data_IF_358437233660
#
_entry.id   IF_358437233660
#
_cell.length_a   1.000
_cell.length_b   1.000
_cell.length_c   1.000
_cell.angle_alpha   90.00
_cell.angle_beta   90.00
_cell.angle_gamma   90.00
#
_symmetry.space_group_name_H-M   'P 1'
#
loop_
_entity.id
_entity.type
_entity.pdbx_description
1 polymer ?
#
# COMPACT_ATOMS: atom_id res chain seq x y z
N UNK A 1 -23.80 -8.97 -0.24
CA UNK A 1 -22.44 -7.90 -0.31
C UNK A 1 -23.38 -6.77 -0.80
N UNK A 2 -23.30 -5.37 -0.72
CA UNK A 2 -23.86 -3.90 -0.83
C UNK A 2 -23.03 -3.86 -2.24
N UNK A 3 -23.23 -3.12 -3.38
CA UNK A 3 -22.45 -2.61 -4.95
C UNK A 3 -22.01 -1.08 -4.44
N UNK A 4 -22.75 -0.61 -3.08
CA UNK A 4 -21.37 0.56 -2.40
C UNK A 4 -20.41 -0.04 -1.74
N UNK A 5 -20.19 -1.18 -1.01
CA UNK A 5 -19.09 -1.69 -0.64
C UNK A 5 -17.80 -1.23 -1.73
N UNK A 6 -18.45 -2.44 -2.81
CA UNK A 6 -17.90 -3.02 -3.92
C UNK A 6 -17.53 -1.54 -4.72
N UNK A 7 -18.07 -0.76 -4.70
CA UNK A 7 -17.61 0.52 -5.76
C UNK A 7 -16.79 1.20 -4.93
N UNK A 8 -16.48 1.33 -3.55
CA UNK A 8 -15.57 1.92 -2.69
C UNK A 8 -14.54 1.42 -2.57
N UNK A 9 -15.16 0.53 -2.36
CA UNK A 9 -13.50 -0.27 -2.46
C UNK A 9 -12.43 -0.75 -3.55
N UNK A 10 -13.12 -0.82 -4.78
CA UNK A 10 -12.60 -0.12 -6.04
C UNK A 10 -12.16 0.77 -5.98
N UNK A 11 -12.93 2.19 -5.66
CA UNK A 11 -12.32 3.19 -5.81
C UNK A 11 -10.62 3.11 -5.37
N UNK A 12 -10.87 2.92 -3.75
CA UNK A 12 -10.09 2.76 -3.04
C UNK A 12 -8.55 2.43 -3.57
N UNK A 13 -8.99 0.94 -3.91
CA UNK A 13 -8.09 0.03 -4.57
C UNK A 13 -7.59 0.78 -5.61
N UNK A 14 -7.81 1.10 -6.88
CA UNK A 14 -7.69 1.87 -7.87
C UNK A 14 -6.98 3.30 -7.60
N UNK A 15 -7.24 4.26 -6.86
CA UNK A 15 -6.41 5.78 -6.16
C UNK A 15 -5.03 5.34 -6.09
N UNK A 16 -4.49 6.00 -6.67
CA UNK A 16 -3.11 5.45 -6.29
C UNK A 16 -2.86 5.81 -4.36
N UNK A 17 -2.21 5.28 -4.00
CA UNK A 17 -1.54 5.20 -2.46
C UNK A 17 -0.18 4.31 -2.87
N UNK A 18 0.41 4.49 -1.82
CA UNK A 18 1.74 4.02 -1.39
C UNK A 18 2.56 2.65 -1.92
N UNK A 19 1.26 1.69 -1.48
CA UNK A 19 1.25 0.34 -2.06
C UNK A 19 1.61 0.47 -3.31
N UNK A 20 0.19 1.17 -4.53
CA UNK A 20 0.50 1.06 -6.06
C UNK A 20 1.34 1.73 -6.25
N UNK A 21 2.08 2.87 -5.62
CA UNK A 21 3.48 3.41 -6.37
C UNK A 21 4.53 2.52 -5.89
N UNK A 22 4.27 1.37 -4.94
CA UNK A 22 5.64 0.97 -4.60
C UNK A 22 5.71 -0.36 -5.87
N UNK A 23 4.28 -1.18 -5.95
CA UNK A 23 4.24 -2.15 -7.03
C UNK A 23 4.36 -1.47 -8.16
N UNK A 24 4.11 -0.13 -8.69
CA UNK A 24 4.33 -0.10 -9.99
C UNK A 24 6.01 0.38 -10.30
N UNK A 25 6.71 0.94 -9.61
CA UNK A 25 7.84 1.01 -8.98
C UNK A 25 8.71 -0.29 -9.20
N UNK A 26 8.14 -1.35 -8.37
CA UNK A 26 8.88 -2.39 -8.92
C UNK A 26 8.82 -3.11 -10.10
N UNK A 27 7.70 -3.28 -10.40
CA UNK A 27 7.13 -3.65 -11.73
C UNK A 27 8.11 -3.19 -12.65
N UNK A 28 8.38 -1.81 -12.88
CA UNK A 28 9.41 -1.22 -13.86
C UNK A 28 11.08 -1.78 -13.04
N UNK A 29 11.35 -1.19 -12.12
CA UNK A 29 12.95 -1.91 -11.51
C UNK A 29 13.13 -3.42 -12.24
N UNK A 30 12.02 -3.58 -11.44
CA UNK A 30 12.57 -5.25 -11.18
C UNK A 30 11.46 -6.44 -12.18
N UNK A 31 10.73 -6.48 -12.84
CA UNK A 31 10.05 -6.82 -13.59
C UNK A 31 8.57 -7.82 -13.28
N UNK A 32 7.97 -8.58 -14.01
CA UNK A 32 7.07 -9.31 -13.88
C UNK A 32 6.90 -10.32 -12.11
N UNK A 33 7.87 -10.80 -11.81
CA UNK A 33 7.85 -12.05 -11.15
C UNK A 33 7.78 -10.65 -9.76
N UNK A 34 9.12 -9.94 -9.58
CA UNK A 34 8.75 -9.11 -8.95
C UNK A 34 7.75 -8.14 -8.22
N UNK A 35 7.04 -7.58 -9.51
CA UNK A 35 5.56 -7.36 -9.00
C UNK A 35 4.54 -7.98 -8.84
N UNK A 36 4.34 -9.19 -8.88
CA UNK A 36 3.59 -10.55 -8.20
C UNK A 36 4.04 -10.19 -6.76
N UNK A 37 4.83 -10.29 -6.70
CA UNK A 37 5.49 -10.17 -4.99
C UNK A 37 5.29 -9.32 -4.30
N UNK A 38 5.04 -8.21 -4.70
CA UNK A 38 5.12 -7.14 -4.39
C UNK A 38 3.39 -6.75 -4.19
N UNK A 39 2.80 -6.98 -5.21
CA UNK A 39 1.14 -7.06 -5.00
C UNK A 39 0.75 -8.18 -3.80
N UNK A 40 1.16 -9.44 -3.79
CA UNK A 40 1.01 -10.40 -2.62
C UNK A 40 1.24 -9.65 -1.22
N UNK A 41 2.84 -9.21 -0.82
CA UNK A 41 3.00 -8.04 -0.21
C UNK A 41 2.21 -7.03 0.63
N UNK A 42 1.58 -6.50 -0.54
CA UNK A 42 0.86 -5.16 0.06
C UNK A 42 -0.55 -5.91 0.43
N UNK A 43 -0.80 -7.47 -0.19
CA UNK A 43 -2.35 -7.31 0.12
C UNK A 43 -2.23 -8.31 1.57
N UNK A 44 -1.20 -8.75 2.02
CA UNK A 44 -1.02 -10.00 2.76
C UNK A 44 -1.38 -8.69 4.21
N UNK A 45 -0.65 -7.23 3.85
CA UNK A 45 -0.50 -6.14 4.95
C UNK A 45 -1.93 -5.32 5.20
N UNK A 46 -2.78 -6.64 4.43
CA UNK A 46 -4.14 -5.78 5.36
C UNK A 46 -4.72 -6.60 6.06
N UNK A 47 -4.35 -8.03 6.02
CA UNK A 47 -4.69 -8.77 7.43
C UNK A 47 -4.62 -7.95 8.84
N UNK A 48 -3.42 -7.47 9.23
CA UNK A 48 -3.69 -6.56 10.46
C UNK A 48 -4.70 -5.74 10.84
N UNK A 49 -4.95 -5.07 9.45
CA UNK A 49 -6.44 -4.60 9.57
C UNK A 49 -7.27 -4.41 9.57
N UNK A 50 -8.00 -5.80 8.94
CA UNK A 50 -8.82 -6.60 9.15
C UNK A 50 -9.24 -7.03 10.39
N UNK A 51 -8.00 -7.78 11.10
CA UNK A 51 -7.92 -8.26 12.53
C UNK A 51 -8.52 -7.25 13.46
N UNK A 52 -7.69 -6.36 13.19
CA UNK A 52 -8.01 -5.11 14.63
C UNK A 52 -8.78 -4.58 14.45
N UNK A 53 -9.77 -4.40 12.74
CA UNK A 53 -11.38 -4.15 12.82
C UNK A 53 -12.11 -5.18 13.49
N UNK A 54 -12.26 -6.26 13.15
CA UNK A 54 -13.12 -7.44 13.83
C UNK A 54 -13.17 -7.59 15.11
N UNK A 55 -11.42 -7.25 15.16
CA UNK A 55 -11.37 -7.77 16.99
C UNK A 55 -12.19 -6.42 18.06
N UNK A 56 -12.90 -5.12 17.08
CA UNK A 56 -12.43 -3.91 17.95
C UNK A 56 -11.55 -2.98 18.41
N UNK A 57 -10.54 -3.90 18.26
CA UNK A 57 -9.15 -3.07 18.74
C UNK A 57 -8.76 -1.73 17.90
N UNK A 58 -9.73 -1.42 16.77
CA UNK A 58 -9.68 -0.26 16.03
C UNK A 58 -10.15 0.92 16.97
N UNK A 59 -11.29 0.28 17.98
CA UNK A 59 -12.09 1.12 18.96
C UNK A 59 -11.10 1.96 19.11
N UNK A 60 -10.06 0.39 20.02
CA UNK A 60 -9.10 0.57 21.12
C UNK A 60 -7.79 1.45 20.77
N UNK A 61 -7.59 1.66 19.55
CA UNK A 61 -6.50 2.71 18.97
C UNK A 61 -7.07 4.06 18.74
N UNK A 62 -8.42 4.10 18.91
CA UNK A 62 -9.08 5.50 18.54
C UNK A 62 -9.30 5.99 19.88
N UNK A 63 -9.55 5.55 21.10
CA UNK A 63 -9.82 5.93 22.38
C UNK A 63 -8.27 6.20 22.54
N UNK A 64 -7.17 5.71 22.17
CA UNK A 64 -5.77 6.36 22.39
C UNK A 64 -5.40 7.03 21.50
N UNK A 65 -5.32 8.74 21.91
CA UNK A 65 -4.60 9.47 21.04
C UNK A 65 -3.63 9.50 21.09
N UNK A 66 -2.94 8.83 21.99
CA UNK A 66 -0.95 8.44 22.16
C UNK A 66 -1.09 7.83 21.06
N UNK A 67 -1.38 6.38 21.18
CA UNK A 67 -1.14 5.19 19.97
C UNK A 67 -1.66 5.65 18.98
N UNK A 68 -2.36 6.44 17.99
CA UNK A 68 -2.58 6.88 17.21
C UNK A 68 -1.83 7.58 16.69
N UNK A 69 -0.93 8.93 17.11
CA UNK A 69 0.12 9.37 17.17
C UNK A 69 1.10 8.94 16.94
N UNK A 70 2.04 7.90 17.57
CA UNK A 70 2.76 7.21 17.37
C UNK A 70 2.61 6.42 16.12
N UNK A 71 1.78 5.82 15.84
CA UNK A 71 1.45 4.77 14.13
C UNK A 71 1.58 6.06 13.35
N UNK A 72 0.98 7.38 13.77
CA UNK A 72 0.57 8.08 12.51
C UNK A 72 2.70 8.55 12.22
N UNK A 73 3.09 8.76 13.04
CA UNK A 73 4.46 9.67 12.50
C UNK A 73 5.84 8.28 12.50
N UNK A 74 5.14 6.94 12.92
CA UNK A 74 5.98 5.99 12.21
C UNK A 74 5.99 5.81 10.69
N UNK A 75 4.62 6.05 10.62
CA UNK A 75 4.32 5.87 9.20
C UNK A 75 4.78 7.40 8.37
N UNK A 76 4.95 8.48 8.75
CA UNK A 76 5.19 10.16 8.27
C UNK A 76 6.87 9.20 8.06
N UNK A 77 7.90 8.82 9.31
CA UNK A 77 9.34 8.83 9.03
C UNK A 77 9.57 7.52 7.78
N UNK A 78 8.67 6.43 8.14
CA UNK A 78 9.09 5.26 6.98
C UNK A 78 8.68 5.88 5.51
N UNK A 79 7.66 6.86 5.31
CA UNK A 79 7.47 7.64 4.23
C UNK A 79 8.25 8.46 3.57
N UNK A 80 9.23 9.12 4.02
CA UNK A 80 10.44 10.22 4.01
C UNK A 80 11.20 9.51 4.04
N UNK A 81 11.12 8.04 4.36
CA UNK A 81 12.46 7.11 4.22
C UNK A 81 12.77 6.40 2.99
N UNK A 82 11.46 5.96 2.80
CA UNK A 82 11.11 5.87 1.12
C UNK A 82 11.54 6.81 0.15
N UNK A 83 10.98 7.94 0.51
CA UNK A 83 11.34 8.80 -0.36
C UNK A 83 12.71 9.14 -0.91
N UNK A 84 13.82 9.51 0.51
CA UNK A 84 14.94 9.66 0.13
C UNK A 84 15.98 8.38 -0.05
N UNK A 85 15.18 7.32 0.15
CA UNK A 85 16.04 5.87 -0.69
C UNK A 85 15.69 5.83 -1.82
N UNK A 86 14.50 5.98 -2.28
CA UNK A 86 14.32 5.98 -4.15
C UNK A 86 15.16 7.44 -4.33
N UNK A 87 15.77 8.41 -4.12
CA UNK A 87 16.35 9.31 -4.61
C UNK A 87 18.33 9.14 -4.72
N UNK A 88 18.15 9.03 -3.55
CA UNK A 88 19.86 8.14 -2.93
C UNK A 88 20.25 6.89 -3.76
N UNK A 89 19.39 6.02 -4.01
CA UNK A 89 20.15 4.50 -4.42
C UNK A 89 19.42 4.82 -6.04
N UNK A 90 20.38 4.89 -6.38
CA UNK A 90 20.17 5.17 -8.32
C UNK A 90 20.02 3.43 -8.85
N UNK A 91 20.17 2.32 -7.86
CA UNK A 91 20.11 1.10 -8.09
C UNK A 91 18.43 0.90 -7.97
N UNK A 92 17.61 1.65 -6.89
CA UNK A 92 16.05 1.10 -6.78
C UNK A 92 15.33 1.22 -7.78
N UNK A 93 15.79 1.43 -8.94
CA UNK A 93 14.88 2.16 -10.65
C UNK A 93 16.34 1.36 -11.50
N UNK A 94 17.16 1.71 -10.84
CA UNK A 94 18.70 0.98 -11.61
C UNK A 94 18.53 -0.41 -12.49
N UNK A 95 18.16 -0.89 -13.63
CA UNK A 95 18.03 -2.16 -14.25
C UNK A 95 19.47 -2.09 -14.94
N UNK A 96 20.55 -1.74 -14.47
CA UNK A 96 21.67 -1.84 -14.88
C UNK A 96 22.32 -3.16 -14.41
N UNK A 97 23.17 -3.66 -15.02
CA UNK A 97 23.92 -5.08 -14.96
C UNK A 97 24.81 -5.14 -13.27
N UNK A 98 24.34 -5.11 -12.60
CA UNK A 98 25.06 -4.78 -11.29
C UNK A 98 24.37 -4.46 -9.35
N UNK A 99 22.91 -4.21 -9.67
CA UNK A 99 22.31 -4.41 -8.81
C UNK A 99 21.80 -5.60 -8.20
N UNK A 100 22.26 -5.58 -7.00
CA UNK A 100 22.44 -7.06 -5.73
C UNK A 100 20.88 -7.72 -5.68
N UNK A 101 20.78 -8.75 -6.27
CA UNK A 101 19.51 -9.40 -6.39
C UNK A 101 18.91 -9.20 -4.92
N UNK A 102 18.01 -8.04 -5.14
CA UNK A 102 16.89 -8.06 -3.69
C UNK A 102 15.75 -9.41 -3.63
N UNK A 103 15.94 -9.98 -2.09
CA UNK A 103 15.44 -11.54 -1.99
C UNK A 103 14.01 -11.10 -1.93
N UNK A 104 13.83 -12.45 -2.72
CA UNK A 104 11.77 -12.14 -2.48
C UNK A 104 11.33 -11.77 -0.71
N UNK A 105 12.02 -11.93 -0.23
CA UNK A 105 11.51 -11.71 1.75
C UNK A 105 11.70 -9.90 1.64
N UNK A 106 12.96 -9.72 1.12
CA UNK A 106 13.02 -8.07 1.64
C UNK A 106 11.98 -7.56 0.24
N UNK A 107 11.58 -7.96 -0.73
CA UNK A 107 9.91 -7.18 -1.07
C UNK A 107 8.97 -7.61 -0.55
N UNK A 108 8.84 -8.31 0.23
CA UNK A 108 7.12 -8.65 0.48
C UNK A 108 7.49 -7.99 1.95
N UNK A 109 8.70 -7.72 2.53
CA UNK A 109 8.97 -7.22 3.89
C UNK A 109 8.40 -5.64 3.71
N UNK A 110 9.01 -5.10 2.37
CA UNK A 110 8.97 -3.68 2.23
C UNK A 110 7.36 -3.42 1.48
N UNK A 111 6.79 -4.15 0.90
CA UNK A 111 5.68 -3.71 0.70
C UNK A 111 4.55 -4.18 2.09
N UNK A 112 4.31 -5.16 3.05
CA UNK A 112 4.35 -4.89 4.37
C UNK A 112 4.31 -4.09 4.54
N UNK A 113 5.51 -3.41 5.17
CA UNK A 113 5.42 -2.16 5.83
C UNK A 113 5.06 -1.08 5.25
N UNK A 114 5.09 -0.95 4.22
CA UNK A 114 4.29 0.36 3.11
C UNK A 114 3.13 0.17 3.33
N UNK A 115 2.42 -0.88 3.66
CA UNK A 115 0.92 -0.81 3.20
C UNK A 115 0.36 -1.09 5.09
N UNK A 116 0.66 -1.46 5.82
CA UNK A 116 0.58 -1.49 7.23
C UNK A 116 0.32 -0.36 7.65
N UNK A 117 1.41 0.53 6.92
CA UNK A 117 1.72 2.56 7.65
C UNK A 117 1.08 2.94 6.52
N UNK A 118 0.22 2.51 5.79
CA UNK A 118 -0.50 3.16 4.89
C UNK A 118 -1.65 3.93 5.50
N UNK A 119 -1.76 5.42 5.13
CA UNK A 119 -2.98 6.24 6.10
C UNK A 119 -4.26 5.57 5.25
N UNK A 120 -4.62 5.20 4.19
CA UNK A 120 -5.54 5.08 3.66
C UNK A 120 -6.47 4.04 3.43
N UNK A 121 -5.49 2.81 3.99
CA UNK A 121 -5.87 1.48 4.14
C UNK A 121 -6.53 1.19 5.61
N UNK A 122 -5.63 2.21 6.74
CA UNK A 122 -5.55 2.43 7.80
C UNK A 122 -7.40 3.16 8.20
N UNK A 123 -7.39 3.97 7.36
CA UNK A 123 -8.56 4.92 7.43
C UNK A 123 -9.96 3.91 6.78
N UNK A 124 -9.59 3.21 5.80
CA UNK A 124 -10.68 2.35 5.10
C UNK A 124 -11.28 1.54 5.99
N UNK A 125 -10.31 0.80 6.80
CA UNK A 125 -11.09 -0.31 7.98
C UNK A 125 -11.02 0.34 9.38
N UNK A 126 -10.64 1.39 9.38
CA UNK A 126 -11.42 2.09 11.21
C UNK A 126 -12.37 3.18 10.84
N UNK A 127 -12.72 3.51 9.85
CA UNK A 127 -13.39 4.87 9.36
C UNK A 127 -14.67 3.96 8.43
N UNK A 128 -14.47 3.12 7.40
CA UNK A 128 -15.32 2.51 6.74
C UNK A 128 -15.99 1.48 6.40
N UNK A 129 -15.37 0.71 6.99
CA UNK A 129 -15.34 -1.24 6.77
C UNK A 129 -16.54 -0.90 7.81
N UNK A 130 -16.39 -0.49 9.22
CA UNK A 130 -17.65 -0.77 10.27
C UNK A 130 -19.41 -0.48 9.58
N UNK A 131 -19.26 0.51 8.97
CA UNK A 131 -20.14 0.98 7.92
C UNK A 131 -21.30 0.24 7.54
N UNK A 132 -20.29 -1.12 6.49
CA UNK A 132 -21.24 -1.93 6.12
C UNK A 132 -21.54 -3.04 7.05
N UNK A 133 -21.64 -2.88 8.22
CA UNK A 133 -22.30 -3.97 9.25
C UNK A 133 -22.78 -3.27 10.72
N UNK A 134 -24.41 -3.90 10.45
CA UNK A 134 -24.90 -2.94 11.13
C UNK A 134 -24.65 -3.41 12.86
N UNK A 135 -25.04 -2.61 13.76
CA UNK A 135 -25.06 -2.45 15.17
C UNK A 135 -25.88 -4.10 15.27
N UNK A 136 -25.00 -4.45 16.66
CA UNK A 136 -25.86 -5.80 17.14
C UNK A 136 -26.46 -7.02 16.00
N UNK A 137 -25.45 -6.66 14.58
CA UNK A 137 -25.63 -8.13 13.91
C UNK A 137 -24.88 -9.44 14.17
N UNK A 138 -26.12 -10.61 14.34
CA UNK A 138 -25.20 -11.89 14.67
C UNK A 138 -24.50 -12.00 13.57
N UNK A 139 -22.80 -12.40 14.12
CA UNK A 139 -22.07 -12.60 13.36
C UNK A 139 -20.92 -11.65 12.92
N UNK A 140 -21.17 -10.45 12.97
CA UNK A 140 -20.66 -8.94 12.85
C UNK A 140 -19.08 -9.71 12.34
N UNK A 141 -18.56 -10.14 13.22
CA UNK A 141 -16.80 -10.63 13.12
C UNK A 141 -16.68 -11.38 11.66
N UNK A 142 -17.32 -12.21 11.41
CA UNK A 142 -17.27 -13.09 10.30
C UNK A 142 -17.69 -12.36 8.94
N UNK A 143 -18.70 -11.33 9.02
CA UNK A 143 -19.11 -10.57 8.36
C UNK A 143 -17.66 -9.63 8.11
N UNK A 144 -17.36 -8.73 9.10
CA UNK A 144 -15.61 -7.90 8.68
C UNK A 144 -15.01 -8.94 8.10
N UNK A 145 -14.57 -9.77 8.62
CA UNK A 145 -13.69 -10.81 7.88
C UNK A 145 -14.23 -11.36 6.38
N UNK A 146 -14.82 -11.36 5.70
CA UNK A 146 -16.06 -11.27 4.64
C UNK A 146 -15.17 -10.26 4.01
N UNK A 147 -15.76 -8.94 4.37
CA UNK A 147 -15.38 -7.86 3.46
C UNK A 147 -14.11 -7.77 3.36
N UNK A 148 -13.34 -7.87 4.30
CA UNK A 148 -11.71 -7.70 4.68
C UNK A 148 -11.07 -8.71 3.33
N UNK A 149 -12.10 -9.63 3.16
CA UNK A 149 -11.45 -10.72 2.33
C UNK A 149 -11.29 -10.20 1.06
N UNK A 150 -12.69 -9.61 1.11
CA UNK A 150 -12.56 -9.01 -0.65
C UNK A 150 -12.21 -7.77 -1.09
N UNK A 151 -12.58 -6.68 -0.20
CA UNK A 151 -10.73 -5.88 0.02
C UNK A 151 -9.59 -6.38 -0.54
N UNK A 152 -9.53 -7.68 0.41
CA UNK A 152 -7.98 -8.31 -0.31
C UNK A 152 -7.99 -8.22 -1.79
N UNK A 153 -8.90 -9.13 -2.13
CA UNK A 153 -8.88 -9.58 -3.27
C UNK A 153 -9.18 -8.68 -4.54
N UNK A 154 -9.70 -7.68 -4.41
CA UNK A 154 -9.54 -6.54 -5.43
C UNK A 154 -8.44 -6.00 -5.14
N UNK A 155 -7.78 -5.70 -4.21
CA UNK A 155 -6.85 -5.16 -3.76
C UNK A 155 -5.27 -5.49 -4.37
N UNK A 156 -5.13 -7.01 -4.77
CA UNK A 156 -4.72 -8.14 -5.19
C UNK A 156 -4.87 -8.24 -6.97
N UNK A 157 -6.39 -7.23 -7.22
CA UNK A 157 -6.13 -7.76 -8.50
C UNK A 157 -5.72 -6.22 -8.91
N UNK A 158 -6.41 -5.56 -8.70
CA UNK A 158 -5.60 -3.73 -8.91
C UNK A 158 -4.26 -3.93 -9.38
N UNK A 159 -3.45 -4.19 -7.94
CA UNK A 159 -2.37 -3.88 -7.88
C UNK A 159 -1.29 -4.84 -8.79
N UNK A 160 -2.04 -6.24 -8.99
CA UNK A 160 -1.25 -7.14 -10.42
C UNK A 160 -1.34 -6.38 -11.80
N UNK A 161 -2.34 -6.02 -11.90
CA UNK A 161 -2.86 -4.92 -13.07
C UNK A 161 -1.55 -4.40 -13.33
N UNK A 162 -1.92 -3.06 -11.98
CA UNK A 162 -0.84 -1.88 -12.17
C UNK A 162 0.76 -2.82 -11.85
N UNK A 163 1.58 -3.43 -11.25
CA UNK A 163 2.15 -4.31 -11.55
C UNK A 163 2.87 -4.73 -12.98
N UNK A 164 1.79 -5.82 -13.14
CA UNK A 164 2.07 -6.35 -14.96
C UNK A 164 1.86 -5.14 -15.66
N UNK A 165 1.35 -3.87 -15.67
CA UNK A 165 1.08 -2.82 -17.06
C UNK A 165 2.62 -2.14 -16.94
N UNK A 166 3.07 -2.38 -15.49
CA UNK A 166 4.84 -1.56 -15.43
C UNK A 166 5.44 -2.32 -15.86
N UNK A 167 5.71 -3.68 -15.55
CA UNK A 167 6.53 -4.21 -16.23
C UNK A 167 6.32 -4.59 -17.23
N UNK A 168 5.70 -4.57 -18.34
CA UNK A 168 5.44 -4.27 -19.54
C UNK A 168 5.98 -3.58 -20.29
N UNK A 169 6.02 -2.24 -19.79
CA UNK A 169 6.35 -0.61 -20.65
C UNK A 169 7.95 -0.93 -19.85
N UNK A 170 8.41 -1.56 -19.04
CA UNK A 170 9.97 -1.68 -18.55
C UNK A 170 10.85 -1.23 -19.34
N UNK A 171 11.04 -2.13 -20.51
CA UNK A 171 12.31 -1.96 -21.66
C UNK A 171 11.97 -0.68 -21.95
N UNK A 172 11.16 -0.12 -22.69
CA UNK A 172 10.86 1.52 -23.22
C UNK A 172 11.09 2.09 -22.48
N UNK A 173 10.58 2.11 -20.94
CA UNK A 173 11.03 3.14 -19.94
C UNK A 173 12.22 2.78 -19.75
N UNK A 174 12.90 2.05 -19.26
CA UNK A 174 14.54 1.94 -18.48
C UNK A 174 15.63 2.17 -19.91
N UNK A 175 15.43 2.15 -20.83
CA UNK A 175 16.39 2.06 -22.29
C UNK A 175 16.50 3.66 -22.14
N UNK A 176 15.24 4.61 -21.54
CA UNK A 176 16.05 6.18 -21.51
C UNK A 176 15.80 6.55 -19.99
N UNK A 177 17.12 6.53 -19.80
CA UNK A 177 17.91 7.42 -18.92
C UNK A 177 16.99 8.54 -17.75
N UNK A 178 16.80 9.85 -18.94
CA UNK A 178 15.79 10.87 -18.45
C UNK A 178 14.42 10.39 -18.11
N UNK A 179 13.90 9.03 -18.29
CA UNK A 179 12.48 9.15 -18.10
C UNK A 179 12.62 7.93 -16.82
N UNK A 180 14.20 7.08 -16.52
CA UNK A 180 13.51 6.79 -15.21
C UNK A 180 14.33 7.70 -14.09
N UNK A 181 15.17 8.77 -14.32
CA UNK A 181 15.08 10.11 -13.54
C UNK A 181 13.64 10.46 -13.18
N UNK A 182 12.81 10.78 -14.44
CA UNK A 182 11.65 11.53 -13.66
C UNK A 182 10.92 10.83 -13.02
N UNK A 183 10.67 9.39 -13.50
CA UNK A 183 9.94 8.62 -12.75
C UNK A 183 10.26 8.65 -11.33
N UNK A 184 11.67 8.44 -11.37
CA UNK A 184 12.29 8.17 -9.85
C UNK A 184 11.66 9.51 -8.51
N UNK A 185 12.15 10.15 -9.24
CA UNK A 185 11.60 11.77 -8.59
C UNK A 185 9.87 11.74 -8.67
N UNK A 186 9.57 11.17 -9.14
CA UNK A 186 7.94 11.54 -9.55
C UNK A 186 7.42 10.26 -8.18
N UNK A 187 8.37 9.57 -8.17
CA UNK A 187 7.52 8.08 -7.02
C UNK A 187 8.26 8.76 -5.14
N UNK A 188 9.88 9.55 -5.40
CA UNK A 188 9.74 10.23 -4.50
C UNK A 188 9.07 11.03 -4.05
N UNK A 189 8.68 11.93 -4.65
CA UNK A 189 7.79 13.24 -4.66
C UNK A 189 6.13 12.48 -3.83
N UNK A 190 6.00 11.36 -4.79
CA UNK A 190 4.66 10.98 -4.05
C UNK A 190 4.70 10.41 -2.89
N UNK A 191 5.71 9.71 -2.54
CA UNK A 191 5.66 9.30 -0.88
C UNK A 191 6.47 10.67 0.17
N UNK A 192 6.56 11.59 -0.60
CA UNK A 192 7.02 12.78 0.38
C UNK A 192 5.64 13.64 0.54
N UNK A 193 4.45 13.70 -0.44
CA UNK A 193 3.51 14.04 -0.34
C UNK A 193 2.44 13.37 0.42
N UNK A 194 2.49 11.86 0.11
CA UNK A 194 1.16 10.86 1.25
C UNK A 194 2.13 11.01 2.73
N UNK A 195 3.33 11.50 2.96
CA UNK A 195 3.76 11.57 4.10
C UNK A 195 3.12 12.85 4.95
N UNK A 196 3.71 14.01 3.91
CA UNK A 196 3.29 15.23 4.11
C UNK A 196 1.71 15.14 4.60
N UNK A 197 0.93 14.68 3.92
CA UNK A 197 -0.84 14.45 4.04
C UNK A 197 -1.05 14.01 5.36
N UNK A 198 -0.21 12.61 5.29
CA UNK A 198 -0.47 12.27 7.18
C UNK A 198 -0.10 12.75 8.46
N UNK A 199 0.75 13.20 7.83
CA UNK A 199 1.00 14.21 9.22
C UNK A 199 0.44 15.36 9.21
N UNK A 200 -0.37 15.99 8.31
CA UNK A 200 -1.52 17.17 9.14
C UNK A 200 -2.82 15.80 8.89
N UNK A 201 -3.04 15.04 8.64
CA UNK A 201 -4.13 14.19 8.67
C UNK A 201 -4.41 14.53 10.58
N UNK A 202 -5.76 15.26 10.76
CA UNK A 202 -6.51 15.56 12.21
C UNK A 202 -7.23 14.14 12.28
N UNK A 203 -7.04 13.80 13.69
CA UNK A 203 -7.87 12.79 14.74
C UNK A 203 -9.29 12.79 14.20
#
# INVERSE_FOLDING_TARGET
MSIPFLLTTLVVCVTPGTGVVYTLATGLSRGRRASVVAAVGCTLAIVPHVLATATGLAALLHASATAFQVLKYAGVVYLLYMAWSMVRDKGALDVGQGAAPVSTGQVIVRAVLINVLNPKVTIFFLAFLPQFVSPGEPHSVVRMLALGGVFMLVTFVVFLAYGLLAASVRRHVTSRPGVMAWLRRSFAGSFVVLGAKLAFTAR
#
